data_IF_825868362250
#
_entry.id   IF_825868362250
#
_cell.length_a   1.000
_cell.length_b   1.000
_cell.length_c   1.000
_cell.angle_alpha   90.00
_cell.angle_beta   90.00
_cell.angle_gamma   90.00
#
_symmetry.space_group_name_H-M   'P 1'
#
loop_
_entity.id
_entity.type
_entity.pdbx_description
1 polymer ?
#
# COMPACT_ATOMS: atom_id res chain seq x y z
N UNK A 1 -30.98 -28.40 -50.33
CA UNK A 1 -30.96 -27.68 -48.88
C UNK A 1 -30.51 -28.71 -47.33
N UNK A 2 -29.17 -29.52 -47.48
CA UNK A 2 -28.55 -30.06 -46.52
C UNK A 2 -27.22 -30.11 -46.66
N UNK A 3 -26.75 -29.47 -45.85
CA UNK A 3 -24.86 -28.90 -45.80
C UNK A 3 -24.59 -27.91 -44.59
N UNK A 4 -25.50 -27.33 -44.23
CA UNK A 4 -25.46 -25.62 -43.42
C UNK A 4 -25.66 -26.12 -41.62
N UNK A 5 -26.34 -27.36 -41.06
CA UNK A 5 -26.79 -27.16 -40.00
C UNK A 5 -25.50 -28.15 -39.49
N UNK A 6 -24.41 -28.93 -40.03
CA UNK A 6 -23.49 -29.65 -39.07
C UNK A 6 -22.26 -28.17 -38.85
N UNK A 7 -22.02 -27.23 -39.78
CA UNK A 7 -21.19 -26.12 -39.74
C UNK A 7 -21.54 -25.45 -38.22
N UNK A 8 -22.97 -24.76 -38.36
CA UNK A 8 -23.51 -24.28 -37.19
C UNK A 8 -23.67 -24.65 -35.61
N UNK A 9 -23.69 -26.42 -35.49
CA UNK A 9 -23.14 -27.15 -34.53
C UNK A 9 -22.33 -26.75 -34.36
N UNK A 10 -21.11 -26.98 -35.20
CA UNK A 10 -19.37 -26.78 -34.46
C UNK A 10 -19.18 -25.50 -34.28
N UNK A 11 -20.23 -24.53 -34.21
CA UNK A 11 -19.60 -23.10 -34.09
C UNK A 11 -20.41 -23.12 -32.20
N UNK A 12 -21.17 -23.39 -32.20
CA UNK A 12 -22.32 -23.67 -31.20
C UNK A 12 -21.27 -24.16 -30.06
N UNK A 13 -20.42 -25.35 -30.04
CA UNK A 13 -20.19 -26.31 -29.27
C UNK A 13 -18.66 -25.65 -28.93
N UNK A 14 -17.75 -25.00 -30.01
CA UNK A 14 -16.72 -24.15 -29.85
C UNK A 14 -17.01 -22.92 -28.92
N UNK A 15 -18.04 -22.34 -28.58
CA UNK A 15 -18.12 -21.16 -27.57
C UNK A 15 -18.36 -21.85 -25.93
N UNK A 16 -18.41 -22.91 -25.88
CA UNK A 16 -18.58 -23.20 -24.93
C UNK A 16 -17.28 -24.10 -23.92
N UNK A 17 -16.19 -24.53 -24.54
CA UNK A 17 -14.80 -24.89 -24.49
C UNK A 17 -13.87 -23.57 -24.18
N UNK A 18 -14.26 -22.48 -24.62
CA UNK A 18 -13.50 -20.78 -24.28
C UNK A 18 -14.11 -19.90 -22.98
N UNK A 19 -15.23 -20.68 -22.14
CA UNK A 19 -15.55 -19.67 -20.93
C UNK A 19 -15.21 -20.35 -19.81
N UNK A 20 -13.77 -21.55 -19.65
CA UNK A 20 -13.23 -21.93 -18.70
C UNK A 20 -11.73 -21.21 -19.09
N UNK A 21 -11.27 -20.30 -19.53
CA UNK A 21 -9.96 -19.26 -19.05
C UNK A 21 -10.05 -19.39 -17.67
N UNK A 22 -9.73 -20.51 -16.77
CA UNK A 22 -8.82 -20.26 -15.65
C UNK A 22 -8.83 -18.95 -14.93
N UNK A 23 -10.05 -18.32 -14.44
CA UNK A 23 -9.23 -17.68 -13.12
C UNK A 23 -8.80 -19.02 -11.65
N UNK A 24 -7.76 -19.33 -12.28
CA UNK A 24 -6.92 -20.03 -11.02
C UNK A 24 -6.99 -18.20 -10.43
N UNK A 25 -7.62 -17.68 -9.31
CA UNK A 25 -7.45 -17.23 -8.56
C UNK A 25 -6.61 -17.54 -7.99
N UNK A 26 -4.81 -17.58 -8.06
CA UNK A 26 -3.98 -17.97 -7.05
C UNK A 26 -4.04 -17.06 -6.20
N UNK A 27 -4.96 -17.44 -4.54
CA UNK A 27 -4.83 -16.40 -3.83
C UNK A 27 -3.32 -15.67 -3.40
N UNK A 28 -2.98 -14.50 -4.23
CA UNK A 28 -2.44 -13.76 -3.66
C UNK A 28 -2.03 -13.49 -2.65
N UNK A 29 -0.54 -14.06 -1.72
CA UNK A 29 -0.58 -13.71 -0.65
C UNK A 29 -0.17 -12.49 -0.49
N UNK A 30 -0.88 -11.63 -0.17
CA UNK A 30 -0.97 -9.80 -0.14
C UNK A 30 -0.03 -9.48 0.83
N UNK A 31 0.38 -9.85 1.81
CA UNK A 31 1.55 -9.49 2.96
C UNK A 31 3.00 -9.56 2.02
N UNK A 32 3.31 -10.90 1.57
CA UNK A 32 4.17 -11.12 0.80
C UNK A 32 4.57 -9.66 -0.73
N UNK A 33 2.98 -9.96 -1.21
CA UNK A 33 3.38 -9.09 -1.93
C UNK A 33 3.56 -7.95 -2.03
N UNK A 34 3.00 -7.20 -0.87
CA UNK A 34 2.85 -5.51 -0.39
C UNK A 34 4.20 -5.24 0.56
N UNK A 35 4.90 -6.66 0.79
CA UNK A 35 6.29 -6.33 1.53
C UNK A 35 7.14 -4.94 0.84
N UNK A 36 7.47 -4.07 -0.24
CA UNK A 36 7.15 -3.44 -1.08
C UNK A 36 6.19 -2.62 -1.39
N UNK A 37 6.63 -1.24 -1.36
CA UNK A 37 5.23 -0.39 -2.04
C UNK A 37 5.07 -0.91 -3.41
N UNK A 38 3.83 -0.59 -3.70
CA UNK A 38 3.01 -1.37 -5.07
C UNK A 38 2.27 0.22 -5.29
N UNK A 39 2.75 0.38 -6.48
CA UNK A 39 2.05 1.44 -7.30
C UNK A 39 0.26 0.97 -8.03
N UNK A 40 -0.56 1.68 -7.40
CA UNK A 40 -1.90 1.85 -8.22
C UNK A 40 -2.11 0.42 -8.28
N UNK A 41 -2.17 -0.35 -6.62
CA UNK A 41 -2.54 -1.68 -6.47
C UNK A 41 -3.00 -1.92 -4.96
N UNK A 42 -4.45 -2.37 -4.82
CA UNK A 42 -4.43 -2.67 -3.00
C UNK A 42 -4.29 -4.04 -2.72
N UNK A 43 -4.53 -4.35 -1.82
CA UNK A 43 -5.18 -5.67 -1.35
C UNK A 43 -6.37 -5.41 -0.93
N UNK A 44 -7.29 -6.91 -1.48
CA UNK A 44 -8.58 -7.43 -1.65
C UNK A 44 -9.23 -7.33 -0.23
N UNK A 45 -10.73 -6.75 -0.31
CA UNK A 45 -11.18 -7.07 0.56
C UNK A 45 -10.56 -5.69 2.22
N UNK A 46 -10.03 -5.06 1.58
CA UNK A 46 -9.42 -4.09 3.21
C UNK A 46 -10.50 -2.75 2.73
N UNK A 47 -10.55 -2.35 3.55
CA UNK A 47 -11.16 -1.34 3.97
C UNK A 47 -10.11 -0.13 4.72
N UNK A 48 -10.24 0.74 3.72
CA UNK A 48 -8.67 2.06 4.11
C UNK A 48 -9.47 3.37 4.91
N UNK A 49 -9.04 2.95 6.77
CA UNK A 49 -9.43 4.32 7.50
C UNK A 49 -8.54 5.24 6.88
N UNK A 50 -8.64 6.44 6.94
CA UNK A 50 -7.89 7.64 6.77
C UNK A 50 -7.24 7.66 8.07
N UNK A 51 -6.06 8.23 8.29
CA UNK A 51 -4.95 8.70 8.86
C UNK A 51 -4.74 10.65 8.91
N UNK A 52 -4.73 11.17 7.61
CA UNK A 52 -4.46 12.21 7.59
C UNK A 52 -4.88 12.62 5.94
N UNK A 53 -5.68 13.73 5.78
CA UNK A 53 -5.98 14.15 4.92
C UNK A 53 -5.71 15.67 4.55
N UNK A 54 -4.64 16.32 3.23
CA UNK A 54 -4.51 17.69 3.34
C UNK A 54 -5.30 18.60 2.16
N UNK A 55 -5.53 17.61 1.37
CA UNK A 55 -6.55 18.18 -0.14
C UNK A 55 -7.62 17.31 -0.35
N UNK A 56 -8.80 18.24 -0.84
CA UNK A 56 -9.66 17.37 -1.40
C UNK A 56 -9.39 17.28 -3.39
N UNK A 57 -8.20 17.24 -3.30
CA UNK A 57 -8.18 17.50 -4.86
C UNK A 57 -8.14 15.42 -4.86
N UNK A 58 -8.57 14.92 -6.27
CA UNK A 58 -8.68 13.92 -6.51
C UNK A 58 -6.52 13.14 -7.12
N UNK A 59 -6.56 11.82 -5.94
CA UNK A 59 -5.15 11.54 -6.13
C UNK A 59 -4.89 10.72 -7.61
N UNK A 60 -3.77 10.95 -8.31
CA UNK A 60 -3.61 10.49 -9.37
C UNK A 60 -2.76 8.79 -9.41
N UNK A 61 -1.92 9.50 -8.40
CA UNK A 61 -1.15 7.40 -8.14
C UNK A 61 -1.75 7.41 -6.65
N UNK A 62 -1.58 5.93 -6.40
CA UNK A 62 -1.42 5.77 -5.19
C UNK A 62 -0.15 4.69 -4.59
N UNK A 63 0.30 4.46 -3.38
CA UNK A 63 1.03 3.48 -3.16
C UNK A 63 0.91 2.93 -1.42
N UNK A 64 0.81 1.25 -1.68
CA UNK A 64 0.79 0.32 -0.62
C UNK A 64 1.87 -0.48 -0.25
N UNK A 65 2.00 -0.18 0.80
CA UNK A 65 2.63 -1.40 1.49
C UNK A 65 2.15 -2.37 2.65
N UNK A 66 3.00 -3.15 2.79
CA UNK A 66 2.31 -4.39 4.11
C UNK A 66 3.62 -3.92 4.91
N UNK A 67 3.37 -3.98 6.50
CA UNK A 67 4.07 -3.87 7.29
C UNK A 67 3.52 -4.36 8.98
N UNK A 68 4.79 -5.18 9.32
CA UNK A 68 3.96 -5.52 11.06
C UNK A 68 5.13 -4.74 11.93
N UNK A 69 4.10 -4.13 12.71
CA UNK A 69 4.83 -3.32 13.57
C UNK A 69 5.92 -4.25 14.89
N UNK A 70 6.72 -3.59 15.64
CA UNK A 70 7.35 -4.36 17.07
C UNK A 70 6.49 -4.94 18.23
N UNK A 71 5.01 -4.59 17.92
CA UNK A 71 3.79 -5.47 18.82
C UNK A 71 3.18 -6.74 18.11
N UNK A 72 4.22 -6.82 16.73
CA UNK A 72 3.16 -7.92 15.78
C UNK A 72 2.28 -7.36 15.03
N UNK A 73 1.77 -6.38 15.16
CA UNK A 73 0.41 -5.98 14.31
C UNK A 73 0.95 -5.28 13.13
N UNK A 74 -0.13 -6.45 12.19
CA UNK A 74 0.35 -6.26 10.99
C UNK A 74 -0.61 -4.74 9.80
N UNK A 75 -0.35 -4.28 9.00
CA UNK A 75 -1.40 -3.52 8.71
C UNK A 75 -0.63 -2.94 7.06
N UNK A 76 -1.60 -2.74 6.45
CA UNK A 76 -1.21 -1.62 5.19
C UNK A 76 -1.34 -0.87 5.24
N UNK A 77 -0.13 0.61 4.85
CA UNK A 77 -0.14 1.32 4.73
C UNK A 77 -0.30 2.20 3.34
N UNK A 78 -0.96 3.46 3.06
CA UNK A 78 -1.15 4.19 1.80
C UNK A 78 -1.25 5.02 1.59
N UNK A 79 -0.18 5.49 0.66
CA UNK A 79 -0.23 7.32 0.35
C UNK A 79 -0.95 7.47 -1.28
N UNK A 80 -1.52 8.66 -0.90
CA UNK A 80 -2.02 9.44 -2.05
C UNK A 80 -1.79 10.56 -2.47
N UNK A 81 -1.09 10.55 -3.39
CA UNK A 81 -0.07 11.66 -4.61
C UNK A 81 -1.23 12.64 -5.59
N UNK A 82 -0.87 13.50 -5.44
CA UNK A 82 -1.06 14.33 -6.56
C UNK A 82 -0.26 14.57 -7.54
N UNK A 83 -0.78 15.09 -8.71
CA UNK A 83 -0.17 15.08 -10.46
C UNK A 83 1.41 15.38 -10.23
N UNK A 84 1.44 16.25 -9.09
CA UNK A 84 2.99 16.57 -8.62
C UNK A 84 3.76 15.73 -8.22
N UNK A 85 3.09 14.57 -8.00
CA UNK A 85 3.88 13.63 -6.97
C UNK A 85 3.96 13.99 -5.44
N UNK A 86 2.71 15.26 -5.26
CA UNK A 86 2.81 15.50 -3.39
C UNK A 86 2.20 14.56 -2.81
N UNK A 87 2.61 14.45 -1.86
CA UNK A 87 1.14 13.39 -1.10
C UNK A 87 0.19 14.15 -0.21
N UNK A 88 -0.98 13.85 -0.75
CA UNK A 88 -2.26 14.52 -0.67
C UNK A 88 -3.13 13.81 1.03
N UNK A 89 -3.10 12.41 1.07
CA UNK A 89 -4.05 11.53 2.05
C UNK A 89 -2.86 10.53 2.40
N UNK A 90 -3.07 9.99 3.51
CA UNK A 90 -2.61 8.76 3.99
C UNK A 90 -3.67 8.51 4.60
N UNK A 91 -3.74 6.48 4.53
CA UNK A 91 -4.55 5.54 5.00
C UNK A 91 -3.99 4.32 5.82
N UNK A 92 -4.39 3.55 6.53
CA UNK A 92 -4.10 2.10 6.94
C UNK A 92 -5.26 1.41 6.93
N UNK A 93 -5.21 0.05 6.66
CA UNK A 93 -5.94 -1.01 6.81
C UNK A 93 -5.53 -2.02 7.43
N UNK A 94 -6.54 -2.81 8.65
CA UNK A 94 -5.27 -3.95 9.43
C UNK A 94 -5.45 -5.51 8.61
N UNK A 95 -4.38 -5.97 9.06
CA UNK A 95 -4.17 -7.29 8.34
C UNK A 95 -5.57 -8.31 8.43
N UNK A 96 -5.29 -8.45 9.51
CA UNK A 96 -6.62 -9.36 10.31
C UNK A 96 -8.07 -8.37 10.67
N UNK A 97 -9.10 -8.79 11.17
CA UNK A 97 -10.25 -7.94 12.11
C UNK A 97 -9.90 -7.86 13.56
N UNK A 98 -8.10 -8.27 13.69
CA UNK A 98 -7.63 -7.61 15.12
C UNK A 98 -7.55 -5.91 14.98
N UNK A 99 -7.99 -4.75 15.38
CA UNK A 99 -7.71 -3.62 15.69
C UNK A 99 -6.08 -3.39 16.10
N UNK A 100 -5.64 -2.30 15.15
CA UNK A 100 -4.15 -1.91 15.74
C UNK A 100 -4.24 -0.98 16.56
N UNK A 101 -3.31 -0.86 17.60
CA UNK A 101 -3.88 -0.45 18.51
C UNK A 101 -3.57 1.06 18.39
N UNK A 102 -3.96 2.29 19.71
CA UNK A 102 -4.03 3.75 19.10
C UNK A 102 -3.01 4.15 19.39
N UNK A 103 -2.21 3.91 19.57
CA UNK A 103 -0.13 4.16 20.14
C UNK A 103 -0.17 4.01 18.33
N UNK A 104 -0.20 2.88 17.62
CA UNK A 104 0.13 2.47 16.28
C UNK A 104 -0.78 3.20 15.53
N UNK A 105 -1.60 3.68 15.47
CA UNK A 105 -2.51 5.17 14.59
C UNK A 105 -2.00 6.13 14.75
N UNK A 106 -1.77 6.24 15.95
CA UNK A 106 -0.37 8.13 16.42
C UNK A 106 0.51 8.09 16.07
N UNK A 107 1.64 7.13 15.95
CA UNK A 107 2.68 7.02 15.43
C UNK A 107 2.42 7.06 13.54
N UNK A 108 1.56 6.35 12.96
CA UNK A 108 1.67 6.21 11.43
C UNK A 108 1.11 7.77 11.01
N UNK A 109 0.07 8.41 11.83
CA UNK A 109 -0.28 9.73 11.35
C UNK A 109 0.83 10.76 11.22
N UNK A 110 2.38 10.44 12.00
CA UNK A 110 3.08 11.52 11.99
C UNK A 110 4.33 11.05 10.69
N UNK A 111 4.26 9.82 10.26
CA UNK A 111 5.26 9.37 9.43
C UNK A 111 5.64 10.03 8.19
N UNK A 112 4.45 10.58 7.35
CA UNK A 112 4.86 11.43 6.42
C UNK A 112 4.79 13.39 6.64
N UNK A 113 3.98 13.48 7.19
CA UNK A 113 3.61 14.76 7.63
C UNK A 113 4.50 15.71 8.87
N UNK A 114 5.21 14.75 9.69
CA UNK A 114 5.83 14.83 11.18
C UNK A 114 4.89 15.17 11.84
N UNK A 115 5.79 15.13 13.27
CA UNK A 115 4.82 15.37 14.46
C UNK A 115 4.47 16.98 14.33
N UNK A 116 2.83 16.68 15.18
CA UNK A 116 2.26 18.40 14.93
C UNK A 116 2.91 19.12 15.96
N UNK A 117 3.47 18.76 17.18
CA UNK A 117 4.98 19.64 18.00
C UNK A 117 6.02 18.24 18.62
N UNK A 118 6.68 18.96 18.37
CA UNK A 118 8.12 18.27 18.82
C UNK A 118 8.09 17.86 20.75
N UNK A 119 7.77 16.65 20.94
CA UNK A 119 7.66 16.27 22.45
C UNK A 119 9.14 15.61 22.66
N UNK A 120 10.00 16.67 23.88
CA UNK A 120 11.30 15.80 24.60
C UNK A 120 11.27 14.96 25.24
N UNK A 121 11.64 13.38 24.52
CA UNK A 121 11.85 12.11 25.33
C UNK A 121 13.32 12.08 25.32
N UNK A 122 13.53 11.29 26.49
CA UNK A 122 15.00 10.90 27.32
C UNK A 122 15.37 9.39 26.39
N UNK A 123 15.43 9.43 25.06
CA UNK A 123 15.78 8.23 24.68
C UNK A 123 15.75 8.25 23.34
N UNK A 124 16.41 7.27 22.50
CA UNK A 124 16.69 7.77 21.19
C UNK A 124 15.01 8.19 19.99
N UNK A 125 15.07 9.17 19.91
CA UNK A 125 14.20 9.69 19.08
C UNK A 125 13.97 9.25 17.95
N UNK A 126 12.47 9.25 17.47
CA UNK A 126 11.53 8.57 16.41
C UNK A 126 12.31 9.22 15.32
N UNK A 127 12.91 10.79 15.35
CA UNK A 127 14.06 11.33 14.36
C UNK A 127 14.91 10.40 14.17
N UNK A 128 16.00 10.13 14.89
CA UNK A 128 17.04 9.13 15.15
C UNK A 128 17.10 7.99 14.61
N UNK A 129 15.60 7.25 15.23
CA UNK A 129 16.06 6.05 14.01
C UNK A 129 15.47 6.21 12.80
N UNK A 130 15.00 7.20 12.88
CA UNK A 130 14.43 7.36 11.19
C UNK A 130 15.61 7.84 10.33
N UNK A 131 16.54 8.49 10.77
CA UNK A 131 17.62 9.37 9.95
C UNK A 131 18.76 8.30 9.77
N UNK A 132 18.75 7.05 11.08
CA UNK A 132 19.39 5.96 10.55
C UNK A 132 19.49 5.05 9.45
N UNK A 133 17.80 4.71 9.57
CA UNK A 133 17.15 4.45 8.62
C UNK A 133 17.18 4.50 7.09
N UNK A 134 17.22 6.06 7.05
CA UNK A 134 17.70 6.99 6.05
C UNK A 134 19.20 6.75 5.50
N UNK A 135 19.91 6.49 5.92
CA UNK A 135 21.20 6.60 5.86
C UNK A 135 21.75 4.87 5.13
N UNK A 136 21.02 3.92 5.93
CA UNK A 136 20.95 2.73 5.94
C UNK A 136 20.48 2.23 4.35
N UNK A 137 19.54 2.87 4.06
CA UNK A 137 18.40 2.20 3.24
C UNK A 137 19.06 3.55 1.94
N UNK A 138 19.64 4.63 2.37
CA UNK A 138 20.01 5.22 1.20
C UNK A 138 18.95 6.34 0.54
N UNK A 139 18.49 6.15 1.52
CA UNK A 139 16.89 7.39 0.80
C UNK A 139 17.31 8.14 0.32
N UNK A 140 18.26 9.12 0.53
CA UNK A 140 18.25 10.49 -0.37
C UNK A 140 19.17 9.87 -1.80
N UNK A 141 19.67 9.28 -1.73
CA UNK A 141 20.79 8.90 -2.92
C UNK A 141 18.78 7.84 -4.01
N UNK A 142 18.31 8.12 -4.10
CA UNK A 142 16.86 7.32 -4.74
C UNK A 142 16.31 8.87 -5.71
N UNK A 143 16.64 8.03 -7.33
CA UNK A 143 16.92 8.67 -7.96
C UNK A 143 15.34 9.67 -8.45
N UNK A 144 14.57 9.57 -7.86
CA UNK A 144 13.23 10.53 -8.04
C UNK A 144 12.66 10.74 -6.60
N UNK A 145 11.91 11.96 -6.42
CA UNK A 145 11.83 12.19 -5.30
C UNK A 145 10.50 11.95 -4.45
N UNK A 146 9.58 11.24 -5.66
CA UNK A 146 8.95 10.20 -4.95
C UNK A 146 9.56 8.88 -4.31
N UNK A 147 10.41 8.43 -4.72
CA UNK A 147 11.76 6.69 -4.45
C UNK A 147 12.43 7.47 -2.96
N UNK A 148 12.38 8.72 -2.50
CA UNK A 148 13.19 9.01 -1.47
C UNK A 148 11.80 9.51 -0.56
N UNK A 149 10.95 9.86 -0.84
CA UNK A 149 9.72 9.86 -0.28
C UNK A 149 9.20 8.67 0.61
N UNK A 150 8.75 7.78 -0.38
CA UNK A 150 8.29 6.42 -0.36
C UNK A 150 9.63 5.53 0.88
N UNK A 151 11.15 5.84 0.72
CA UNK A 151 12.19 5.55 1.12
C UNK A 151 11.74 5.61 2.92
N UNK A 152 11.36 7.17 2.88
CA UNK A 152 11.48 7.90 4.32
C UNK A 152 10.25 7.62 4.60
N UNK A 153 9.09 7.19 4.27
CA UNK A 153 7.51 6.68 4.41
C UNK A 153 8.16 5.46 5.24
N UNK A 154 8.63 4.67 4.57
CA UNK A 154 9.25 3.05 4.93
C UNK A 154 9.86 2.71 6.19
N UNK A 155 10.80 4.05 6.11
CA UNK A 155 11.64 3.97 7.54
C UNK A 155 10.91 4.79 9.07
N UNK A 156 9.86 5.31 8.62
CA UNK A 156 9.08 6.46 9.19
C UNK A 156 8.47 5.20 10.06
N UNK A 157 7.77 4.35 8.91
CA UNK A 157 6.81 3.55 9.85
C UNK A 157 7.36 2.94 10.94
N UNK A 158 8.77 2.00 9.74
CA UNK A 158 9.83 0.95 11.05
C UNK A 158 10.34 1.38 12.45
N UNK A 159 9.91 2.67 12.28
CA UNK A 159 10.39 3.51 13.56
C UNK A 159 9.27 3.91 14.41
N UNK A 160 7.88 3.79 13.85
CA UNK A 160 6.46 3.76 14.57
C UNK A 160 6.38 3.05 15.24
#
# INVERSE_FOLDING_TARGET
MKNNFLIALAFLLLGFTLSKANSNYTDRDDKEYFSSFRKNEEPKHKKFNILNKKSEVAGENFYVIYKENSLGEGFYFKIVLDKNEKPIATYYANESDNKISDSTIKNLQKVIFGPEKATDAIGETTTQCVTKCHRANGCYSKPTSTGVLLCSAECGIECA
#
